data_IF_277704236544
#
_entry.id   IF_277704236544
#
_cell.length_a   1.000
_cell.length_b   1.000
_cell.length_c   1.000
_cell.angle_alpha   90.00
_cell.angle_beta   90.00
_cell.angle_gamma   90.00
#
_symmetry.space_group_name_H-M   'P 1'
#
loop_
_entity.id
_entity.type
_entity.pdbx_description
1 polymer ?
#
# COMPACT_ATOMS: atom_id res chain seq x y z
N UNK A 1 14.60 49.50 -17.29
CA UNK A 1 15.04 48.81 -16.24
C UNK A 1 13.87 48.06 -15.56
N UNK A 2 12.84 46.61 -16.05
CA UNK A 2 11.95 46.32 -15.26
C UNK A 2 12.96 45.42 -14.72
N UNK A 3 12.42 45.44 -13.09
CA UNK A 3 12.94 44.53 -12.45
C UNK A 3 11.79 43.21 -11.80
N UNK A 4 12.34 42.41 -12.94
CA UNK A 4 11.52 41.06 -12.57
C UNK A 4 12.57 40.26 -11.36
N UNK A 5 11.92 40.05 -10.37
CA UNK A 5 12.02 39.67 -9.62
C UNK A 5 12.21 38.29 -9.52
N UNK A 6 13.38 37.57 -8.95
CA UNK A 6 13.67 35.64 -9.68
C UNK A 6 13.33 35.42 -8.02
N UNK A 7 11.89 34.98 -8.22
CA UNK A 7 12.47 34.08 -7.08
C UNK A 7 12.98 32.80 -7.15
N UNK A 8 13.72 32.88 -6.25
CA UNK A 8 14.90 31.94 -5.73
C UNK A 8 14.49 30.61 -5.88
N UNK A 9 14.64 29.47 -6.46
CA UNK A 9 13.81 28.47 -6.70
C UNK A 9 14.17 27.46 -5.03
N UNK A 10 12.92 26.80 -4.92
CA UNK A 10 12.95 26.13 -3.60
C UNK A 10 14.07 25.40 -3.72
N UNK A 11 15.01 25.40 -2.43
CA UNK A 11 15.85 24.88 -1.88
C UNK A 11 15.34 23.06 -2.39
N UNK A 12 15.56 22.25 -3.43
CA UNK A 12 15.64 20.66 -2.85
C UNK A 12 16.13 19.75 -2.52
N UNK A 13 15.15 19.74 -0.95
CA UNK A 13 16.08 18.50 -0.34
C UNK A 13 16.13 17.35 -0.80
N UNK A 14 17.31 16.59 -0.72
CA UNK A 14 17.42 14.52 -0.60
C UNK A 14 16.91 14.04 0.48
N UNK A 15 15.67 13.44 0.29
CA UNK A 15 15.40 11.88 1.26
C UNK A 15 16.13 10.98 0.76
N UNK A 16 17.07 11.34 2.07
CA UNK A 16 17.95 9.82 2.44
C UNK A 16 17.60 8.89 3.36
N UNK A 17 17.95 7.76 3.72
CA UNK A 17 17.72 6.72 4.13
C UNK A 17 17.01 6.78 5.75
N UNK A 18 17.43 8.22 6.25
CA UNK A 18 16.47 8.49 7.50
C UNK A 18 15.16 9.25 7.27
N UNK A 19 14.81 9.02 6.00
CA UNK A 19 13.45 9.42 5.84
C UNK A 19 12.49 8.07 6.19
N UNK A 20 13.40 6.64 5.58
CA UNK A 20 12.71 5.66 5.94
C UNK A 20 12.72 5.40 8.07
N UNK A 21 13.15 6.15 7.89
CA UNK A 21 13.66 5.65 9.97
C UNK A 21 12.82 6.31 10.80
N UNK A 22 12.59 7.51 10.11
CA UNK A 22 11.89 8.55 10.72
C UNK A 22 11.41 9.53 10.02
N UNK A 23 10.08 9.23 9.14
CA UNK A 23 9.48 9.96 8.58
C UNK A 23 8.37 10.82 9.24
N UNK A 24 8.06 10.61 10.02
CA UNK A 24 6.60 11.48 11.12
C UNK A 24 7.59 12.70 11.68
N UNK A 25 9.39 12.31 11.71
CA UNK A 25 9.50 13.47 12.31
C UNK A 25 9.96 14.67 10.86
N UNK A 26 10.40 14.39 9.76
CA UNK A 26 10.47 15.09 8.53
C UNK A 26 8.86 15.62 8.45
N UNK A 27 7.97 14.83 8.14
CA UNK A 27 6.92 15.15 8.11
C UNK A 27 5.99 16.42 8.59
N UNK A 28 6.63 16.34 9.79
CA UNK A 28 6.19 17.36 11.13
C UNK A 28 7.34 18.51 10.83
N UNK A 29 8.85 18.83 10.59
CA UNK A 29 9.48 20.02 10.11
C UNK A 29 8.74 20.49 9.07
N UNK A 30 8.11 19.96 8.06
CA UNK A 30 7.73 20.41 6.71
C UNK A 30 7.01 20.76 6.76
N UNK A 31 5.87 20.01 7.53
CA UNK A 31 4.24 20.26 7.60
C UNK A 31 4.60 22.30 8.34
N UNK A 32 5.90 22.55 9.37
CA UNK A 32 5.85 23.70 9.83
C UNK A 32 6.37 24.63 9.14
N UNK A 33 7.68 24.58 8.30
CA UNK A 33 8.81 25.59 7.77
C UNK A 33 8.39 25.28 6.20
N UNK A 34 7.50 24.14 5.11
CA UNK A 34 8.05 24.17 3.97
C UNK A 34 6.93 23.11 3.53
N UNK A 35 5.68 23.58 3.84
CA UNK A 35 4.84 22.47 3.47
C UNK A 35 4.33 21.83 2.20
N UNK A 36 4.69 22.44 1.10
CA UNK A 36 5.14 22.07 -0.55
C UNK A 36 6.84 21.93 -0.52
N UNK A 37 7.06 21.50 -0.62
CA UNK A 37 8.02 21.58 -1.40
C UNK A 37 9.04 20.69 -1.63
N UNK A 38 9.63 20.86 -3.25
CA UNK A 38 10.36 20.37 -4.29
C UNK A 38 11.37 19.30 -3.29
N UNK A 39 11.22 17.90 -3.15
CA UNK A 39 12.64 16.66 -2.83
C UNK A 39 12.84 16.07 -3.81
N UNK A 40 14.15 15.33 -3.39
CA UNK A 40 14.56 14.65 -4.49
C UNK A 40 14.46 12.67 -3.14
N UNK A 41 13.63 11.64 -4.17
CA UNK A 41 13.72 10.41 -3.43
C UNK A 41 14.60 9.76 -3.32
N UNK A 42 14.78 8.52 -2.16
CA UNK A 42 16.14 7.86 -2.46
C UNK A 42 16.62 7.30 -3.55
N UNK A 43 15.63 7.02 -4.43
CA UNK A 43 15.29 6.49 -5.80
C UNK A 43 15.81 7.23 -6.95
N UNK A 44 16.39 8.74 -6.26
CA UNK A 44 16.79 9.79 -7.03
C UNK A 44 15.46 10.93 -8.16
N UNK A 45 14.15 10.47 -7.97
CA UNK A 45 13.70 11.40 -8.85
C UNK A 45 12.95 12.51 -7.75
N UNK A 46 12.71 13.72 -8.74
CA UNK A 46 12.41 14.86 -8.34
C UNK A 46 10.52 14.77 -8.03
N UNK A 47 10.33 15.41 -6.94
CA UNK A 47 8.73 15.03 -6.83
C UNK A 47 8.44 16.33 -5.83
N UNK A 48 7.08 16.93 -6.03
CA UNK A 48 6.67 18.10 -5.13
C UNK A 48 6.06 16.87 -3.65
N UNK A 49 6.78 17.27 -2.75
CA UNK A 49 5.78 16.97 -1.12
C UNK A 49 5.26 17.49 -0.84
N UNK A 50 3.89 17.38 -0.66
CA UNK A 50 2.80 18.29 -0.01
C UNK A 50 2.27 17.31 1.41
N UNK A 51 2.27 18.65 2.50
CA UNK A 51 2.34 17.67 4.06
C UNK A 51 1.43 18.24 4.85
N UNK A 52 0.44 19.11 4.47
CA UNK A 52 -0.69 19.32 5.56
C UNK A 52 -2.01 19.17 5.20
N UNK A 53 -2.52 18.90 6.00
CA UNK A 53 -3.90 18.29 5.73
C UNK A 53 -4.97 18.80 5.06
N UNK A 54 -5.21 20.32 4.68
CA UNK A 54 -5.71 21.08 3.77
C UNK A 54 -5.80 20.79 2.33
N UNK A 55 -4.23 20.77 2.52
CA UNK A 55 -3.71 21.20 1.08
C UNK A 55 -3.52 19.40 0.40
N UNK A 56 -3.39 18.32 1.34
CA UNK A 56 -3.59 17.02 0.84
C UNK A 56 -5.06 16.58 0.44
N UNK A 57 -6.11 16.99 0.87
CA UNK A 57 -7.34 16.64 0.98
C UNK A 57 -7.78 17.59 -0.16
N UNK A 58 -7.56 18.83 -0.60
CA UNK A 58 -7.70 19.39 -2.01
C UNK A 58 -6.75 18.72 -3.02
N UNK A 59 -5.70 18.84 -3.28
CA UNK A 59 -4.83 17.86 -3.75
C UNK A 59 -5.30 16.56 -4.72
N UNK A 60 -6.17 15.76 -3.42
CA UNK A 60 -6.45 14.41 -3.58
C UNK A 60 -8.02 14.67 -4.69
N UNK A 61 -8.58 15.76 -4.68
CA UNK A 61 -9.69 15.78 -5.00
C UNK A 61 -9.33 16.82 -6.50
N UNK A 62 -8.11 17.76 -6.64
CA UNK A 62 -7.77 18.36 -7.98
C UNK A 62 -7.37 17.39 -9.14
N UNK A 63 -8.53 17.06 -10.36
CA UNK A 63 -8.69 16.47 -11.92
C UNK A 63 -6.94 17.21 -12.09
N UNK A 64 -6.76 18.58 -11.70
CA UNK A 64 -5.11 18.61 -12.91
C UNK A 64 -4.12 18.06 -11.94
N UNK A 65 -4.24 17.30 -11.24
CA UNK A 65 -3.10 16.14 -10.21
C UNK A 65 -4.06 14.67 -10.95
N UNK A 66 -3.33 14.77 -12.43
CA UNK A 66 -3.85 13.01 -13.03
C UNK A 66 -2.89 11.64 -12.58
N UNK A 67 -3.54 10.63 -13.26
CA UNK A 67 -2.94 8.97 -12.52
C UNK A 67 -2.56 8.84 -13.22
N UNK A 68 -2.83 8.89 -14.84
CA UNK A 68 -2.81 8.25 -16.83
C UNK A 68 -1.42 9.00 -17.28
N UNK A 69 0.03 8.25 -16.28
CA UNK A 69 0.90 8.67 -16.59
C UNK A 69 1.47 8.79 -17.83
N UNK A 70 0.84 7.33 -18.39
CA UNK A 70 1.15 6.40 -19.86
C UNK A 70 0.47 7.25 -20.69
N UNK A 71 -0.58 8.21 -20.85
CA UNK A 71 -1.72 8.34 -21.83
C UNK A 71 -1.09 10.02 -21.77
N UNK A 72 -0.68 10.67 -20.86
CA UNK A 72 -0.40 12.14 -20.70
C UNK A 72 1.09 12.77 -20.79
N UNK A 73 2.20 11.64 -20.87
CA UNK A 73 3.61 11.86 -20.54
C UNK A 73 4.35 11.49 -21.80
N UNK A 74 5.25 11.96 -22.59
CA UNK A 74 6.29 11.17 -23.12
C UNK A 74 7.50 10.74 -22.35
N UNK A 75 8.07 9.78 -23.08
CA UNK A 75 9.63 9.49 -22.65
C UNK A 75 10.66 10.49 -22.30
N UNK A 76 10.28 11.58 -23.12
CA UNK A 76 11.27 12.93 -23.03
C UNK A 76 10.88 13.85 -21.80
N UNK A 77 9.44 13.73 -21.58
CA UNK A 77 8.84 14.33 -20.51
C UNK A 77 9.48 14.28 -18.82
N UNK A 78 10.19 12.86 -18.99
CA UNK A 78 10.70 12.27 -18.01
C UNK A 78 11.47 10.86 -18.09
N UNK A 79 12.57 10.82 -17.44
CA UNK A 79 13.25 9.96 -17.48
C UNK A 79 12.81 8.40 -17.20
N UNK A 80 11.68 7.97 -17.41
CA UNK A 80 10.76 7.07 -17.46
C UNK A 80 11.47 5.53 -18.18
N UNK A 81 12.02 4.92 -17.56
CA UNK A 81 11.77 3.52 -18.01
C UNK A 81 11.21 2.36 -17.55
N UNK A 82 9.88 2.51 -18.24
CA UNK A 82 8.95 1.35 -17.82
C UNK A 82 8.88 0.05 -18.63
N UNK A 83 8.94 -0.85 -18.01
CA UNK A 83 9.21 -1.92 -18.49
C UNK A 83 7.75 -2.23 -19.16
N UNK A 84 7.65 -2.79 -20.74
CA UNK A 84 6.45 -3.01 -21.37
C UNK A 84 5.53 -4.04 -20.98
N UNK A 85 5.94 -5.17 -20.19
CA UNK A 85 5.20 -5.95 -19.45
C UNK A 85 5.00 -5.74 -17.71
N UNK A 86 5.30 -4.38 -17.31
CA UNK A 86 4.87 -4.23 -15.95
C UNK A 86 3.50 -2.94 -16.54
N UNK A 87 3.74 -2.32 -17.54
CA UNK A 87 3.04 -1.51 -18.02
C UNK A 87 1.52 -2.48 -18.76
N UNK A 88 1.66 -3.60 -18.77
CA UNK A 88 0.83 -4.56 -18.95
C UNK A 88 -0.05 -4.69 -17.36
N UNK A 89 0.35 -4.15 -16.41
CA UNK A 89 -0.67 -4.67 -14.86
C UNK A 89 -1.31 -3.21 -14.74
N UNK A 90 -0.57 -1.92 -15.50
CA UNK A 90 -0.74 -0.58 -14.57
C UNK A 90 -1.91 -0.23 -15.20
N UNK A 91 -2.90 -0.71 -16.65
CA UNK A 91 -3.93 -0.53 -16.50
C UNK A 91 -5.60 -0.74 -15.84
N UNK A 92 -5.36 -0.48 -14.49
CA UNK A 92 -6.56 -0.46 -13.93
C UNK A 92 -6.59 0.63 -13.34
N UNK A 93 -7.83 0.52 -12.37
CA UNK A 93 -8.60 2.28 -11.91
C UNK A 93 -7.42 2.94 -11.17
N UNK A 94 -6.56 2.35 -10.25
CA UNK A 94 -5.76 3.31 -9.35
C UNK A 94 -5.09 3.87 -10.12
N UNK A 95 -4.80 4.09 -11.11
CA UNK A 95 -3.61 4.37 -12.02
C UNK A 95 -4.47 5.02 -13.29
N UNK A 96 -5.72 5.36 -13.31
CA UNK A 96 -6.41 5.82 -14.56
C UNK A 96 -7.38 7.15 -14.24
N UNK A 97 -7.33 8.21 -15.05
CA UNK A 97 -8.52 9.26 -14.76
C UNK A 97 -9.84 9.03 -15.50
N UNK A 98 -10.85 9.79 -14.70
CA UNK A 98 -11.93 9.76 -15.43
C UNK A 98 -11.90 10.16 -17.23
N UNK A 99 -12.53 9.36 -18.13
CA UNK A 99 -13.68 8.68 -17.76
C UNK A 99 -13.54 7.16 -17.18
N UNK A 100 -12.25 6.83 -18.00
CA UNK A 100 -11.85 5.43 -17.51
C UNK A 100 -12.14 4.31 -15.92
N UNK A 101 -11.44 5.79 -15.19
CA UNK A 101 -11.53 5.00 -13.66
C UNK A 101 -12.80 5.17 -13.18
N UNK A 102 -13.70 6.12 -13.88
CA UNK A 102 -15.14 5.98 -13.23
C UNK A 102 -15.72 5.17 -13.84
N UNK A 103 -15.60 4.17 -15.17
CA UNK A 103 -16.30 2.78 -15.58
C UNK A 103 -15.85 2.03 -14.69
N UNK A 104 -14.33 1.43 -14.87
CA UNK A 104 -13.63 0.19 -14.16
C UNK A 104 -14.09 0.31 -12.49
N UNK A 105 -14.01 1.25 -12.24
CA UNK A 105 -14.44 1.80 -10.31
C UNK A 105 -16.04 1.04 -9.85
N UNK A 106 -16.96 1.74 -10.95
CA UNK A 106 -18.34 1.53 -10.75
C UNK A 106 -18.62 -0.10 -10.75
N UNK A 107 -17.67 -1.05 -11.89
CA UNK A 107 -17.77 -2.17 -11.97
C UNK A 107 -17.27 -3.07 -11.02
N UNK A 108 -16.51 -2.75 -10.18
CA UNK A 108 -16.11 -2.72 -8.97
C UNK A 108 -16.51 -3.08 -7.38
N UNK A 109 -16.98 -2.07 -7.55
CA UNK A 109 -17.84 -1.14 -6.24
C UNK A 109 -19.25 -2.06 -6.58
N UNK A 110 -19.91 -2.78 -7.70
CA UNK A 110 -21.12 -3.49 -8.32
C UNK A 110 -20.49 -4.76 -7.48
N UNK A 111 -19.46 -5.29 -7.39
CA UNK A 111 -18.58 -6.68 -7.10
C UNK A 111 -18.52 -6.31 -5.35
N UNK A 112 -18.18 -5.87 -5.02
CA UNK A 112 -17.49 -5.36 -3.22
C UNK A 112 -18.87 -4.77 -2.88
N UNK A 113 -19.77 -5.73 -2.50
CA UNK A 113 -20.89 -4.31 -2.19
C UNK A 113 -21.19 -5.58 -0.30
N UNK A 114 -21.37 -4.34 0.71
CA UNK A 114 -21.61 -4.95 2.26
C UNK A 114 -22.20 -5.89 2.60
N UNK A 115 -22.99 -6.62 1.43
CA UNK A 115 -23.44 -7.76 1.62
C UNK A 115 -22.34 -9.27 1.25
N UNK A 116 -21.86 -8.76 0.41
CA UNK A 116 -20.57 -10.05 0.15
C UNK A 116 -19.04 -9.95 1.14
N UNK A 117 -19.44 -8.85 1.65
CA UNK A 117 -17.93 -8.62 2.64
C UNK A 117 -18.51 -9.09 3.77
N UNK A 118 -19.86 -8.93 4.32
CA UNK A 118 -20.61 -9.63 5.51
C UNK A 118 -20.90 -11.04 5.09
N UNK A 119 -20.45 -11.46 4.13
CA UNK A 119 -20.59 -12.93 4.16
C UNK A 119 -19.27 -13.30 4.29
N UNK A 120 -18.27 -12.85 4.26
CA UNK A 120 -16.91 -13.23 4.40
C UNK A 120 -16.46 -12.98 6.31
N UNK A 121 -17.53 -12.42 7.00
CA UNK A 121 -17.16 -12.85 8.38
C UNK A 121 -16.91 -13.84 8.80
N UNK A 122 -17.73 -14.78 8.91
CA UNK A 122 -18.14 -16.06 9.51
C UNK A 122 -16.44 -16.82 9.10
N UNK A 123 -16.00 -16.63 8.10
CA UNK A 123 -14.40 -17.47 7.06
C UNK A 123 -13.58 -16.35 8.19
N UNK A 124 -13.35 -15.49 8.34
CA UNK A 124 -12.39 -14.42 8.60
C UNK A 124 -12.75 -14.64 10.28
N UNK A 125 -13.56 -14.93 10.60
CA UNK A 125 -13.22 -15.29 12.23
C UNK A 125 -12.92 -16.42 12.53
N UNK A 126 -12.78 -17.56 11.40
CA UNK A 126 -12.34 -19.06 11.23
C UNK A 126 -11.25 -18.64 11.35
N UNK A 127 -10.53 -18.09 10.65
CA UNK A 127 -9.00 -17.90 10.36
C UNK A 127 -8.65 -17.28 11.46
N UNK A 128 -9.03 -15.91 11.63
CA UNK A 128 -8.41 -15.62 13.23
C UNK A 128 -8.31 -16.47 14.25
N UNK A 129 -9.78 -17.25 14.45
CA UNK A 129 -8.99 -18.24 15.34
C UNK A 129 -8.04 -19.37 15.12
N UNK A 130 -8.10 -20.41 13.91
CA UNK A 130 -7.12 -21.33 13.70
C UNK A 130 -5.59 -20.20 14.16
N UNK A 131 -5.18 -19.10 13.41
CA UNK A 131 -4.05 -17.91 13.85
C UNK A 131 -3.67 -18.12 15.21
N UNK A 132 -4.48 -17.42 15.45
CA UNK A 132 -4.37 -17.60 16.84
C UNK A 132 -4.06 -18.81 17.92
N UNK A 133 -5.07 -19.47 17.86
CA UNK A 133 -4.15 -20.92 18.36
C UNK A 133 -3.21 -21.18 17.89
N UNK A 134 -2.53 -21.35 16.51
CA UNK A 134 -1.88 -21.76 16.21
C UNK A 134 -0.16 -21.07 16.80
N UNK A 135 -0.32 -19.66 17.38
CA UNK A 135 0.12 -18.73 18.04
C UNK A 135 0.36 -19.17 19.43
N UNK A 136 -0.59 -19.29 20.13
CA UNK A 136 -0.64 -20.14 21.44
C UNK A 136 -0.11 -21.19 21.40
N UNK A 137 -0.11 -22.30 20.88
CA UNK A 137 0.41 -23.76 20.77
C UNK A 137 1.99 -23.48 20.48
N UNK A 138 2.24 -22.65 19.58
CA UNK A 138 3.86 -21.85 19.09
C UNK A 138 5.19 -21.59 20.25
N UNK A 139 6.33 -21.46 19.62
CA UNK A 139 6.90 -20.36 20.43
C UNK A 139 6.57 -19.05 21.59
N UNK A 140 7.25 -19.12 22.53
CA UNK A 140 6.33 -17.50 23.45
C UNK A 140 6.88 -16.55 22.54
N UNK A 141 7.42 -16.74 21.66
CA UNK A 141 8.16 -15.30 20.99
C UNK A 141 7.80 -15.61 19.64
N UNK A 142 7.24 -15.28 18.62
CA UNK A 142 6.54 -15.20 17.73
C UNK A 142 6.49 -14.08 16.77
N UNK A 143 7.00 -13.82 15.13
CA UNK A 143 6.78 -12.98 14.60
C UNK A 143 5.73 -12.99 14.10
N UNK A 144 4.78 -11.74 14.65
CA UNK A 144 3.92 -11.31 14.37
C UNK A 144 3.30 -11.05 12.79
N UNK A 145 3.76 -11.03 11.67
CA UNK A 145 3.86 -10.88 10.66
C UNK A 145 3.59 -12.14 9.56
N UNK A 146 4.52 -12.96 9.63
CA UNK A 146 4.38 -14.42 9.42
C UNK A 146 3.65 -15.33 10.18
N UNK A 147 3.09 -15.13 11.35
CA UNK A 147 2.31 -16.42 12.24
C UNK A 147 1.06 -15.61 11.93
N UNK A 148 0.59 -13.98 11.45
CA UNK A 148 -0.88 -13.85 11.73
C UNK A 148 -1.32 -12.78 10.58
N UNK A 149 -0.32 -11.86 10.56
CA UNK A 149 -0.82 -10.83 9.39
C UNK A 149 -0.62 -10.93 8.32
N UNK A 150 0.37 -11.81 7.64
CA UNK A 150 0.16 -12.01 6.20
C UNK A 150 -0.74 -13.28 5.97
N UNK A 151 -0.64 -14.46 6.84
CA UNK A 151 -1.19 -15.68 6.41
C UNK A 151 -2.88 -14.92 6.43
N UNK A 152 -3.50 -13.98 7.42
CA UNK A 152 -4.71 -13.34 6.99
C UNK A 152 -4.72 -12.87 6.39
N UNK A 153 -4.30 -12.15 5.87
CA UNK A 153 -4.49 -10.96 4.80
C UNK A 153 -4.63 -11.76 3.71
N UNK A 154 -3.91 -12.30 3.32
CA UNK A 154 -3.47 -13.10 1.80
C UNK A 154 -4.68 -14.29 1.92
N UNK A 155 -5.11 -15.03 3.01
CA UNK A 155 -6.23 -15.68 2.78
C UNK A 155 -7.49 -15.05 2.44
N UNK A 156 -8.12 -13.77 3.20
CA UNK A 156 -8.84 -13.16 3.06
C UNK A 156 -9.11 -12.59 1.82
N UNK A 157 -8.03 -12.08 0.99
CA UNK A 157 -8.30 -11.83 0.01
C UNK A 157 -8.36 -12.52 -1.59
N UNK A 158 -7.32 -13.63 -0.93
CA UNK A 158 -7.59 -14.89 -1.95
C UNK A 158 -9.46 -15.58 -2.44
N UNK A 159 -9.92 -15.99 -1.22
CA UNK A 159 -11.09 -16.04 -0.79
C UNK A 159 -12.25 -15.12 -1.54
N UNK A 160 -11.90 -13.83 -1.39
CA UNK A 160 -12.41 -13.08 -1.70
C UNK A 160 -12.52 -12.94 -3.52
N UNK A 161 -11.31 -12.88 -4.30
CA UNK A 161 -11.16 -12.90 -5.23
C UNK A 161 -11.75 -14.45 -5.87
N UNK A 162 -11.71 -15.23 -5.44
CA UNK A 162 -12.00 -16.49 -6.02
C UNK A 162 -10.89 -17.62 -6.08
N UNK A 163 -9.19 -17.13 -5.56
CA UNK A 163 -8.25 -17.58 -5.78
C UNK A 163 -8.03 -19.04 -5.06
N UNK A 164 -7.56 -20.32 -4.98
CA UNK A 164 -7.68 -21.38 -4.78
C UNK A 164 -6.12 -21.30 -3.38
N UNK A 165 -6.84 -22.11 -2.61
CA UNK A 165 -5.61 -21.85 -1.32
C UNK A 165 -4.20 -22.17 -1.58
N UNK A 166 -3.77 -23.43 -2.65
CA UNK A 166 -2.89 -24.00 -2.77
C UNK A 166 -1.85 -22.76 -3.68
N UNK A 167 -2.07 -21.94 -4.19
CA UNK A 167 -1.82 -20.62 -4.98
C UNK A 167 -1.18 -19.67 -4.34
N UNK A 168 -1.60 -19.48 -3.02
CA UNK A 168 -0.81 -18.68 -2.08
C UNK A 168 0.40 -17.85 -1.70
N UNK A 169 0.90 -18.79 -1.68
CA UNK A 169 2.61 -19.29 -1.74
C UNK A 169 3.07 -18.54 -3.16
N UNK A 170 2.56 -19.11 -4.13
CA UNK A 170 3.46 -18.21 -5.53
C UNK A 170 2.67 -16.81 -5.62
N UNK A 171 1.59 -16.38 -5.02
CA UNK A 171 1.18 -15.24 -5.23
C UNK A 171 1.93 -13.98 -4.27
N UNK A 172 2.43 -14.99 -3.50
CA UNK A 172 3.56 -14.04 -2.02
C UNK A 172 4.59 -13.88 -3.09
N UNK A 173 5.12 -14.83 -3.20
CA UNK A 173 6.70 -14.36 -4.56
C UNK A 173 6.33 -13.36 -5.30
N UNK A 174 5.23 -13.92 -6.45
CA UNK A 174 4.93 -12.54 -7.36
C UNK A 174 5.14 -11.55 -6.88
N UNK A 175 4.36 -11.24 -6.22
CA UNK A 175 3.49 -10.06 -5.35
C UNK A 175 4.83 -9.00 -4.38
N UNK A 176 5.35 -9.76 -3.88
CA UNK A 176 7.07 -9.51 -2.66
C UNK A 176 8.06 -9.17 -4.29
N UNK A 177 7.99 -9.86 -5.02
CA UNK A 177 9.14 -9.22 -6.03
C UNK A 177 8.74 -8.39 -6.97
N UNK A 178 7.52 -8.15 -7.33
CA UNK A 178 6.88 -7.09 -8.36
C UNK A 178 6.93 -5.28 -7.59
N UNK A 179 6.31 -5.75 -5.58
CA UNK A 179 6.85 -4.40 -5.10
C UNK A 179 8.41 -3.78 -4.69
N UNK A 180 8.79 -4.99 -4.98
CA UNK A 180 10.17 -4.84 -4.11
C UNK A 180 11.14 -3.87 -5.14
N UNK A 181 11.27 -2.45 -4.47
CA UNK A 181 12.68 -1.69 -4.61
C UNK A 181 14.09 -2.10 -5.09
N UNK A 182 14.18 -3.56 -4.57
CA UNK A 182 15.08 -4.42 -4.27
C UNK A 182 15.79 -5.43 -5.74
N UNK A 183 14.29 -5.84 -6.37
CA UNK A 183 14.93 -6.85 -7.35
C UNK A 183 15.68 -6.16 -8.78
N UNK A 184 16.11 -7.05 -9.20
CA UNK A 184 16.68 -6.97 -10.64
C UNK A 184 15.19 -6.69 -11.74
N UNK A 185 15.31 -5.62 -12.52
CA UNK A 185 14.04 -5.58 -13.65
C UNK A 185 13.79 -6.73 -14.53
N UNK A 186 14.69 -7.66 -14.65
CA UNK A 186 14.44 -9.27 -15.24
C UNK A 186 13.64 -10.19 -13.98
N UNK A 187 13.98 -10.29 -12.61
CA UNK A 187 13.30 -10.76 -11.78
C UNK A 187 12.00 -10.26 -11.49
N UNK A 188 11.67 -8.78 -11.94
CA UNK A 188 10.42 -7.87 -11.58
C UNK A 188 9.16 -8.49 -12.84
N UNK A 189 10.31 -8.56 -13.89
CA UNK A 189 9.81 -8.96 -15.80
C UNK A 189 9.32 -10.14 -15.15
N UNK A 190 9.81 -11.23 -15.13
CA UNK A 190 9.88 -12.64 -14.54
C UNK A 190 8.10 -12.95 -13.86
N UNK A 191 8.07 -12.34 -12.48
CA UNK A 191 7.19 -12.04 -11.93
C UNK A 191 5.76 -11.74 -12.52
N UNK A 192 5.83 -10.94 -13.58
CA UNK A 192 4.75 -10.01 -13.67
C UNK A 192 4.14 -11.08 -14.84
N UNK A 193 4.91 -11.66 -15.80
CA UNK A 193 4.88 -12.89 -16.81
C UNK A 193 4.18 -13.86 -15.80
N UNK A 194 4.54 -14.76 -14.83
CA UNK A 194 4.10 -15.77 -14.48
C UNK A 194 2.59 -15.38 -13.81
N UNK A 195 2.71 -14.16 -12.90
CA UNK A 195 1.06 -13.75 -12.54
C UNK A 195 0.18 -13.49 -13.64
N UNK A 196 0.62 -12.69 -14.65
CA UNK A 196 -0.11 -12.71 -15.99
C UNK A 196 -0.52 -14.02 -16.31
N UNK A 197 0.11 -14.48 -17.06
CA UNK A 197 -0.32 -16.10 -17.16
C UNK A 197 -1.12 -16.90 -16.36
N UNK A 198 -0.90 -16.98 -15.20
CA UNK A 198 -1.78 -17.45 -13.99
C UNK A 198 -3.36 -17.13 -13.63
N UNK A 199 -3.20 -15.92 -13.80
CA UNK A 199 -4.25 -14.82 -13.87
C UNK A 199 -5.01 -15.21 -15.20
N UNK A 200 -4.59 -14.99 -16.78
CA UNK A 200 -5.24 -15.69 -18.13
C UNK A 200 -6.08 -17.22 -17.66
N UNK A 201 -5.12 -17.86 -17.05
CA UNK A 201 -5.57 -19.51 -16.70
C UNK A 201 -6.58 -19.45 -15.52
N UNK A 202 -6.67 -18.70 -14.66
CA UNK A 202 -8.37 -18.86 -13.97
C UNK A 202 -8.87 -18.12 -14.61
N UNK A 203 -8.94 -17.25 -15.11
CA UNK A 203 -10.26 -16.49 -15.72
C UNK A 203 -10.96 -17.74 -16.80
N UNK A 204 -10.22 -18.25 -18.10
CA UNK A 204 -10.48 -19.33 -18.96
C UNK A 204 -10.90 -20.42 -17.80
N UNK A 205 -10.42 -20.68 -16.79
CA UNK A 205 -11.15 -21.93 -15.68
C UNK A 205 -12.80 -20.82 -15.60
N UNK A 206 -12.61 -19.60 -14.85
CA UNK A 206 -14.18 -19.29 -14.04
C UNK A 206 -14.95 -19.08 -15.13
N UNK A 207 -14.81 -18.73 -16.56
CA UNK A 207 -15.67 -18.85 -17.49
C UNK A 207 -16.04 -19.88 -18.06
N UNK A 208 -15.28 -21.29 -17.86
CA UNK A 208 -16.27 -22.53 -17.92
C UNK A 208 -16.49 -23.09 -16.54
N UNK A 209 -16.48 -22.38 -15.67
CA UNK A 209 -17.70 -23.03 -14.49
C UNK A 209 -17.37 -22.14 -13.44
N UNK A 210 -18.48 -20.77 -13.96
CA UNK A 210 -18.49 -19.88 -13.04
C UNK A 210 -18.77 -19.85 -11.40
N UNK A 211 -17.83 -19.29 -10.27
CA UNK A 211 -18.43 -19.47 -9.00
C UNK A 211 -19.30 -18.12 -8.71
N UNK A 212 -19.51 -18.04 -7.56
CA UNK A 212 -20.28 -17.12 -6.94
C UNK A 212 -18.87 -16.07 -5.77
N UNK A 213 -17.80 -15.82 -6.80
CA UNK A 213 -17.08 -14.92 -6.45
C UNK A 213 -16.76 -13.25 -7.27
N UNK A 214 -15.79 -12.93 -6.54
CA UNK A 214 -15.51 -11.83 -7.31
C UNK A 214 -14.89 -11.52 -8.69
N UNK A 215 -14.20 -12.53 -9.07
CA UNK A 215 -13.23 -12.71 -10.33
C UNK A 215 -14.96 -13.15 -11.23
N UNK A 216 -15.80 -14.25 -10.86
CA UNK A 216 -16.46 -14.22 -11.98
C UNK A 216 -17.89 -13.06 -12.31
N UNK A 217 -17.88 -12.75 -11.27
CA UNK A 217 -18.36 -10.97 -11.27
C UNK A 217 -17.84 -10.06 -12.12
N UNK A 218 -16.43 -10.14 -12.01
CA UNK A 218 -16.13 -8.82 -13.65
C UNK A 218 -16.17 -9.66 -14.79
N UNK A 219 -15.72 -11.02 -15.02
CA UNK A 219 -16.07 -11.76 -16.08
C UNK A 219 -17.44 -11.30 -16.40
N UNK A 220 -18.12 -11.70 -15.84
CA UNK A 220 -19.88 -11.10 -16.15
C UNK A 220 -19.90 -10.23 -16.42
N UNK A 221 -19.41 -9.17 -15.45
CA UNK A 221 -19.51 -7.44 -16.86
C UNK A 221 -18.89 -7.21 -17.46
N UNK A 222 -17.60 -7.76 -17.76
CA UNK A 222 -16.88 -7.56 -19.37
C UNK A 222 -18.01 -8.09 -20.46
N UNK A 223 -18.52 -9.76 -20.45
CA UNK A 223 -18.85 -10.13 -21.35
C UNK A 223 -20.44 -9.90 -21.40
N UNK A 224 -21.30 -9.08 -20.71
CA UNK A 224 -22.67 -8.49 -20.92
C UNK A 224 -22.16 -7.57 -21.42
N UNK A 225 -21.45 -6.41 -21.58
CA UNK A 225 -21.57 -4.71 -22.43
C UNK A 225 -20.12 -4.43 -22.43
N UNK A 226 -19.33 -4.77 -23.31
CA UNK A 226 -18.03 -4.13 -23.96
C UNK A 226 -17.01 -3.20 -23.06
N UNK A 227 -17.26 -3.32 -21.28
CA UNK A 227 -17.17 -2.51 -20.92
C UNK A 227 -15.87 -2.65 -19.68
N UNK A 228 -15.12 -3.84 -20.33
CA UNK A 228 -14.12 -4.38 -19.85
C UNK A 228 -13.22 -4.75 -20.78
N UNK A 229 -11.57 -4.62 -20.83
CA UNK A 229 -10.86 -5.84 -21.63
C UNK A 229 -10.25 -6.31 -21.07
N UNK A 230 -9.47 -7.79 -21.69
CA UNK A 230 -8.77 -8.37 -21.47
C UNK A 230 -8.03 -8.33 -20.34
N UNK A 231 -7.13 -7.15 -20.80
CA UNK A 231 -6.36 -6.59 -20.44
C UNK A 231 -6.70 -6.14 -18.76
N UNK A 232 -7.82 -4.79 -18.94
CA UNK A 232 -7.87 -4.26 -17.81
C UNK A 232 -8.67 -5.24 -16.92
N UNK A 233 -8.82 -6.80 -17.26
CA UNK A 233 -9.94 -7.55 -15.98
C UNK A 233 -8.46 -8.36 -15.27
N UNK A 234 -7.42 -8.45 -16.50
CA UNK A 234 -6.38 -9.03 -15.79
C UNK A 234 -5.45 -7.98 -14.85
N UNK A 235 -5.20 -6.67 -15.01
CA UNK A 235 -4.43 -5.57 -14.61
C UNK A 235 -5.53 -5.65 -13.15
N UNK A 236 -6.85 -5.74 -13.08
CA UNK A 236 -7.91 -5.35 -12.18
C UNK A 236 -7.80 -6.61 -11.26
N UNK A 237 -7.50 -7.34 -11.53
CA UNK A 237 -7.46 -8.63 -10.34
C UNK A 237 -6.36 -8.29 -9.77
N UNK A 238 -4.75 -8.32 -10.26
CA UNK A 238 -3.75 -7.74 -9.90
C UNK A 238 -3.75 -6.69 -9.22
N UNK A 239 -4.70 -5.40 -9.46
CA UNK A 239 -4.49 -4.65 -8.48
C UNK A 239 -5.50 -4.80 -7.08
N UNK A 240 -6.49 -5.62 -7.13
CA UNK A 240 -6.57 -5.83 -6.60
C UNK A 240 -6.30 -7.13 -5.19
N UNK A 241 -5.80 -8.27 -5.94
CA UNK A 241 -4.71 -8.92 -5.22
C UNK A 241 -3.36 -7.62 -4.24
N UNK A 242 -3.43 -7.54 -4.94
CA UNK A 242 -2.08 -6.37 -4.49
C UNK A 242 -2.57 -5.78 -3.31
N UNK A 243 -3.30 -4.68 -3.21
CA UNK A 243 -4.03 -3.51 -2.70
C UNK A 243 -4.32 -4.20 -1.73
N UNK A 244 -5.59 -5.29 -1.46
CA UNK A 244 -5.99 -6.01 -0.51
C UNK A 244 -5.27 -6.65 0.74
N UNK A 245 -4.06 -6.94 0.49
CA UNK A 245 -3.10 -7.67 0.80
C UNK A 245 -2.09 -7.30 1.84
N UNK A 246 -1.37 -6.46 1.31
CA UNK A 246 0.01 -5.95 2.00
C UNK A 246 -0.53 -5.12 2.97
N UNK A 247 -1.26 -3.72 2.69
CA UNK A 247 -1.71 -2.44 3.29
C UNK A 247 -2.50 -3.50 4.25
N UNK A 248 -3.12 -4.82 4.54
CA UNK A 248 -3.89 -5.22 5.78
C UNK A 248 -2.63 -5.58 6.57
N UNK A 249 -1.36 -6.13 5.65
CA UNK A 249 -0.58 -6.98 6.88
C UNK A 249 0.01 -5.62 7.50
N UNK A 250 0.36 -4.89 6.79
CA UNK A 250 0.62 -3.39 7.45
C UNK A 250 0.23 -2.37 8.66
N UNK A 251 -0.90 -2.86 8.33
CA UNK A 251 -1.99 -1.99 9.24
C UNK A 251 -2.31 -2.68 10.22
N UNK A 252 -2.35 -4.01 10.24
CA UNK A 252 -2.13 -4.98 11.40
C UNK A 252 -1.20 -5.00 12.25
N UNK A 253 0.10 -4.99 11.54
CA UNK A 253 1.82 -4.97 12.22
C UNK A 253 1.87 -3.57 12.75
N UNK A 254 1.42 -2.37 12.00
CA UNK A 254 1.27 -0.96 13.13
C UNK A 254 0.95 -0.75 14.09
N UNK A 255 -0.87 -1.01 13.81
CA UNK A 255 -2.06 -1.02 14.64
C UNK A 255 -1.53 -1.59 16.15
N UNK A 256 -1.27 -2.93 15.82
CA UNK A 256 -1.11 -3.77 17.13
C UNK A 256 0.14 -3.34 17.83
N UNK A 257 0.93 -2.95 17.16
CA UNK A 257 1.91 -2.16 17.65
C UNK A 257 2.25 -0.50 18.77
N UNK A 258 0.97 0.20 17.38
CA UNK A 258 0.41 1.17 18.24
C UNK A 258 -0.10 1.16 19.33
N UNK A 259 -0.81 0.03 19.53
CA UNK A 259 -1.77 -0.44 21.19
C UNK A 259 -0.44 -1.28 22.00
N UNK A 260 0.68 -1.73 21.57
CA UNK A 260 1.20 -2.30 22.46
C UNK A 260 2.44 -0.73 22.96
N UNK A 261 2.25 0.27 22.59
CA UNK A 261 3.45 1.29 22.78
C UNK A 261 2.38 2.50 23.50
N UNK A 262 0.64 2.33 23.40
CA UNK A 262 -0.18 3.11 24.31
C UNK A 262 -1.11 2.27 25.39
N UNK A 263 -0.14 1.43 26.51
CA UNK A 263 -0.94 0.40 26.99
C UNK A 263 -2.07 0.54 28.07
N UNK A 264 -2.06 2.55 28.06
CA UNK A 264 -3.28 2.62 28.54
C UNK A 264 -4.96 3.08 27.62
N UNK A 265 -4.51 2.73 26.46
CA UNK A 265 -5.36 3.04 25.34
C UNK A 265 -5.72 1.27 24.79
N UNK A 266 -5.20 0.62 24.84
CA UNK A 266 -4.90 -0.74 24.93
C UNK A 266 -5.91 -1.11 26.16
N UNK A 267 -5.53 -1.10 26.84
CA UNK A 267 -6.52 -1.02 28.32
C UNK A 267 -7.67 -1.16 28.34
N UNK A 268 -7.82 0.17 27.70
CA UNK A 268 -9.52 1.24 27.89
C UNK A 268 -10.21 -0.14 26.53
N UNK A 269 -9.54 -0.66 25.62
CA UNK A 269 -10.27 -1.07 24.84
C UNK A 269 -10.50 -2.69 25.10
N UNK A 270 -9.56 -3.69 26.33
CA UNK A 270 -9.65 -4.66 26.86
C UNK A 270 -10.67 -4.26 27.96
N UNK A 271 -11.01 -3.05 28.68
CA UNK A 271 -12.28 -3.03 29.40
C UNK A 271 -14.00 -2.91 28.72
N UNK A 272 -13.37 -2.52 27.51
CA UNK A 272 -14.52 -2.09 26.95
C UNK A 272 -14.63 -2.34 25.54
N UNK A 273 -14.56 -3.34 24.71
CA UNK A 273 -14.69 -4.00 23.29
C UNK A 273 -15.82 -3.14 22.66
N UNK A 274 -16.66 -2.17 23.31
CA UNK A 274 -17.80 -1.01 22.42
C UNK A 274 -17.11 0.06 21.54
N UNK A 275 -15.41 -0.11 22.08
CA UNK A 275 -14.81 1.16 21.57
C UNK A 275 -13.92 0.45 20.42
N UNK A 276 -14.04 -0.83 19.80
CA UNK A 276 -13.45 -1.61 18.64
C UNK A 276 -13.91 -0.47 17.40
N UNK A 277 -15.09 0.54 17.22
CA UNK A 277 -15.17 0.96 15.77
C UNK A 277 -14.21 1.88 15.68
N UNK A 278 -14.65 2.69 16.63
CA UNK A 278 -13.62 3.90 16.86
C UNK A 278 -12.20 3.94 16.80
N UNK A 279 -11.36 3.30 17.45
CA UNK A 279 -10.65 2.52 17.63
C UNK A 279 -10.10 1.79 16.29
N UNK A 280 -10.35 1.29 15.61
CA UNK A 280 -10.10 1.33 14.13
C UNK A 280 -9.79 2.28 13.12
N UNK A 281 -10.84 3.30 13.58
CA UNK A 281 -10.66 4.73 12.46
C UNK A 281 -9.61 5.79 13.14
N UNK A 282 -9.23 5.25 14.55
CA UNK A 282 -8.63 5.84 15.28
C UNK A 282 -6.57 5.47 14.88
N UNK A 283 -6.67 3.78 14.41
CA UNK A 283 -5.63 3.06 13.90
C UNK A 283 -5.26 3.32 12.64
N UNK A 284 -6.88 3.76 11.97
CA UNK A 284 -6.20 3.97 10.51
C UNK A 284 -5.58 5.29 9.96
N UNK A 285 -6.24 6.67 11.05
CA UNK A 285 -5.29 7.64 10.90
C UNK A 285 -4.04 7.72 11.25
N UNK A 286 -4.03 7.08 12.66
CA UNK A 286 -2.72 6.96 13.44
C UNK A 286 -1.46 6.48 12.57
N UNK A 287 -1.79 4.71 12.59
CA UNK A 287 -0.87 3.68 12.41
C UNK A 287 -1.14 3.90 10.52
N UNK A 288 -1.35 4.70 9.78
CA UNK A 288 -2.05 4.51 8.70
C UNK A 288 -0.50 4.30 7.57
N UNK A 289 -0.34 2.91 7.23
CA UNK A 289 0.63 2.06 6.62
C UNK A 289 1.09 2.88 5.48
N UNK A 290 0.31 3.73 4.72
CA UNK A 290 1.04 4.48 3.69
C UNK A 290 1.33 5.79 4.05
N UNK A 291 2.76 6.10 3.08
CA UNK A 291 3.19 7.56 3.83
C UNK A 291 2.90 8.28 3.15
N UNK A 292 2.22 8.14 1.80
CA UNK A 292 1.67 9.21 0.85
C UNK A 292 0.53 8.35 0.15
N UNK A 293 -0.19 8.94 -0.73
CA UNK A 293 -1.09 8.32 -1.69
C UNK A 293 -0.24 8.10 -2.82
N UNK A 294 -0.68 7.57 -3.78
CA UNK A 294 -0.13 6.88 -5.06
C UNK A 294 -0.09 8.07 -5.75
N UNK A 295 1.14 7.88 -6.81
CA UNK A 295 1.75 9.31 -7.51
C UNK A 295 1.15 9.87 -8.18
N UNK A 296 0.86 11.20 -8.39
CA UNK A 296 -0.19 12.16 -9.19
C UNK A 296 1.29 12.67 -9.75
N UNK A 297 1.00 13.87 -10.81
CA UNK A 297 1.61 14.81 -11.54
C UNK A 297 0.06 15.80 -12.37
N UNK A 298 1.25 16.93 -12.12
CA UNK A 298 0.43 17.78 -12.81
C UNK A 298 0.00 17.89 -14.54
N UNK A 299 -0.77 18.64 -15.16
CA UNK A 299 -0.94 18.31 -16.34
C UNK A 299 -1.03 19.66 -17.01
N UNK A 300 -1.08 21.10 -15.66
CA UNK A 300 -0.73 22.65 -15.81
C UNK A 300 -0.24 22.55 -14.02
N UNK A 301 -0.16 24.22 -14.59
CA UNK A 301 0.30 24.75 -13.26
C UNK A 301 -0.40 24.39 -11.94
N UNK A 302 -0.30 24.19 -10.72
CA UNK A 302 -1.04 24.23 -9.97
C UNK A 302 -0.80 24.49 -8.56
N UNK A 303 -1.49 25.45 -8.58
CA UNK A 303 -1.26 26.20 -6.66
C UNK A 303 -1.95 25.09 -5.57
N UNK A 304 -0.69 25.13 -4.90
CA UNK A 304 -1.41 24.73 -3.64
C UNK A 304 -0.60 24.92 -2.54
N UNK A 305 -1.35 25.15 -1.21
CA UNK A 305 -0.78 26.36 -0.31
C UNK A 305 -0.41 28.13 -1.11
N UNK A 306 1.04 28.03 -0.28
CA UNK A 306 1.46 29.01 -0.97
C UNK A 306 2.46 28.72 -2.17
N UNK A 307 2.59 27.68 -2.79
CA UNK A 307 3.35 27.05 -3.92
C UNK A 307 2.89 27.12 -5.01
N UNK A 308 2.97 27.14 -6.08
CA UNK A 308 2.98 27.32 -7.61
C UNK A 308 3.97 25.86 -7.85
N UNK A 309 3.22 24.81 -8.14
CA UNK A 309 3.75 23.67 -8.73
C UNK A 309 3.79 23.64 -10.10
N UNK A 310 4.56 23.68 -11.46
CA UNK A 310 4.78 23.63 -12.64
C UNK A 310 3.61 22.66 -13.27
N UNK A 311 3.68 22.46 -14.43
CA UNK A 311 3.00 21.58 -15.15
C UNK A 311 4.11 20.42 -15.17
N UNK A 312 3.72 19.12 -15.46
CA UNK A 312 4.52 17.62 -15.77
C UNK A 312 5.96 17.75 -14.42
N UNK A 313 4.89 17.79 -13.43
CA UNK A 313 5.46 17.72 -12.21
C UNK A 313 5.15 15.77 -11.43
N UNK A 314 5.95 15.80 -10.59
CA UNK A 314 5.70 14.40 -9.92
C UNK A 314 5.19 15.03 -8.62
N UNK A 315 4.05 14.38 -7.99
CA UNK A 315 3.03 15.28 -6.72
C UNK A 315 3.09 13.94 -5.84
N UNK A 316 3.82 14.09 -4.66
CA UNK A 316 3.58 13.19 -3.54
C UNK A 316 2.67 13.96 -2.25
N UNK A 317 1.57 13.19 -2.40
CA UNK A 317 0.77 13.98 -1.43
C UNK A 317 1.08 12.64 0.12
N UNK A 318 1.92 13.45 1.02
CA UNK A 318 1.54 12.51 2.29
C UNK A 318 0.49 12.39 3.20
N UNK A 319 -0.18 11.81 2.74
CA UNK A 319 -1.55 11.64 3.82
C UNK A 319 -1.04 11.10 5.01
N UNK A 320 -0.17 10.58 5.71
CA UNK A 320 0.13 9.53 6.87
C UNK A 320 0.76 11.07 7.83
N UNK A 321 1.27 12.46 6.82
CA UNK A 321 2.04 13.92 7.63
C UNK A 321 0.58 14.38 7.70
N UNK A 322 -0.64 14.42 6.77
CA UNK A 322 -1.88 15.06 6.95
C UNK A 322 -2.61 14.39 8.21
N UNK A 323 -3.22 13.06 8.30
CA UNK A 323 -3.49 12.37 9.21
C UNK A 323 -2.91 12.87 10.87
N UNK A 324 -1.27 13.49 10.92
CA UNK A 324 -1.40 13.92 12.05
C UNK A 324 -1.49 14.94 11.92
N UNK A 325 -1.84 16.19 11.02
CA UNK A 325 -1.57 17.33 11.59
C UNK A 325 -2.17 18.02 12.61
N UNK A 326 -1.78 18.75 13.40
CA UNK A 326 -2.05 19.52 14.97
C UNK A 326 -3.23 20.73 14.33
N UNK A 327 -3.17 21.29 13.16
CA UNK A 327 -4.29 21.94 12.42
C UNK A 327 -5.78 21.37 12.50
N UNK A 328 -6.04 20.45 12.16
CA UNK A 328 -6.89 19.22 12.31
C UNK A 328 -7.53 18.35 13.42
N UNK A 329 -6.21 17.76 13.58
CA UNK A 329 -6.53 16.97 15.06
C UNK A 329 -6.00 17.82 16.22
N UNK A 330 -6.44 17.88 17.19
CA UNK A 330 -5.46 19.07 18.35
C UNK A 330 -4.91 18.10 18.86
N UNK A 331 -4.87 16.60 19.30
CA UNK A 331 -4.20 15.35 19.63
C UNK A 331 -3.42 14.74 19.04
N UNK A 332 -3.00 15.24 17.94
CA UNK A 332 -1.65 14.56 17.03
C UNK A 332 -0.35 15.44 17.70
N UNK A 333 -0.21 14.94 19.01
CA UNK A 333 0.92 15.24 19.92
C UNK A 333 1.82 14.56 18.92
N UNK A 334 3.12 15.33 18.90
CA UNK A 334 3.99 15.21 18.09
C UNK A 334 4.89 13.93 19.30
N UNK A 335 4.95 12.91 18.64
CA UNK A 335 6.06 11.44 19.68
C UNK A 335 7.42 12.67 20.31
N UNK A 336 7.36 12.90 21.37
CA UNK A 336 8.29 13.68 22.22
C UNK A 336 9.35 12.50 21.89
N UNK A 337 10.64 13.68 21.50
CA UNK A 337 12.15 13.10 21.13
C UNK A 337 12.74 11.38 22.00
N UNK A 338 12.68 10.28 21.65
CA UNK A 338 12.96 9.56 22.30
C UNK A 338 14.08 8.60 21.67
N UNK A 339 15.08 8.30 21.80
CA UNK A 339 16.21 8.00 20.93
C UNK A 339 15.81 6.35 20.93
N UNK A 340 15.88 5.60 19.43
CA UNK A 340 15.44 4.25 19.86
C UNK A 340 15.02 3.62 18.47
N UNK A 341 15.92 3.34 17.85
CA UNK A 341 16.47 2.29 16.27
C UNK A 341 14.84 1.00 16.84
N UNK A 342 14.21 1.23 15.70
CA UNK A 342 13.50 -0.48 16.29
C UNK A 342 13.28 -1.25 15.39
N UNK A 343 14.15 -2.47 15.74
CA UNK A 343 14.04 -3.61 14.81
C UNK A 343 12.58 -4.47 14.66
N UNK A 344 12.83 -5.85 14.43
CA UNK A 344 11.56 -6.79 13.98
C UNK A 344 11.30 -7.23 15.27
N UNK A 345 10.33 -6.95 15.29
CA UNK A 345 9.38 -6.45 16.71
C UNK A 345 8.70 -8.18 16.85
N UNK A 346 9.39 -9.06 17.61
CA UNK A 346 9.00 -10.32 18.01
C UNK A 346 7.71 -10.05 19.21
N UNK A 347 6.45 -10.63 19.28
CA UNK A 347 5.59 -10.69 20.25
C UNK A 347 5.55 -12.00 20.94
N UNK A 348 5.67 -11.71 22.47
CA UNK A 348 5.24 -12.53 23.20
C UNK A 348 3.80 -13.16 23.99
N UNK A 349 3.47 -14.22 23.70
CA UNK A 349 2.30 -15.06 23.64
C UNK A 349 1.94 -15.04 25.45
N UNK A 350 0.75 -15.33 26.42
CA UNK A 350 1.01 -15.28 27.34
C UNK A 350 -0.66 -16.36 27.53
N UNK A 351 -1.38 -17.14 27.96
CA UNK A 351 -2.10 -17.77 28.82
C UNK A 351 -3.37 -17.55 28.19
N UNK A 352 -4.65 -18.50 26.92
CA UNK A 352 -5.30 -18.23 26.77
C UNK A 352 -6.70 -18.45 28.16
N UNK A 353 -6.26 -17.27 28.28
CA UNK A 353 -7.59 -16.60 29.61
C UNK A 353 -8.76 -15.75 28.53
N UNK A 354 -9.66 -15.96 28.07
CA UNK A 354 -11.14 -15.96 27.98
C UNK A 354 -12.10 -16.18 27.29
N UNK A 355 -12.15 -17.12 27.21
CA UNK A 355 -13.63 -17.78 26.63
C UNK A 355 -14.90 -16.94 27.54
N UNK A 356 -15.37 -16.43 26.95
CA UNK A 356 -17.34 -16.52 27.02
C UNK A 356 -17.81 -15.39 26.08
N UNK A 357 -18.79 -15.56 25.29
CA UNK A 357 -19.65 -14.77 24.85
C UNK A 357 -20.28 -13.11 25.63
N UNK A 358 -20.06 -12.58 24.17
CA UNK A 358 -21.08 -11.28 24.93
C UNK A 358 -21.89 -11.18 23.98
N UNK A 359 -23.11 -11.03 23.87
CA UNK A 359 -24.64 -10.92 23.00
C UNK A 359 -25.04 -9.44 23.40
N UNK A 360 -25.33 -8.53 22.35
CA UNK A 360 -26.11 -7.39 22.42
C UNK A 360 -25.81 -6.04 23.31
N UNK A 361 -25.63 -5.12 23.01
CA UNK A 361 -26.61 -3.81 22.56
C UNK A 361 -25.98 -2.56 22.86
N UNK A 362 -26.80 -1.45 21.96
CA UNK A 362 -26.94 -0.44 21.40
C UNK A 362 -26.49 0.35 22.08
N UNK A 363 -25.33 1.81 21.66
CA UNK A 363 -25.61 3.37 23.01
C UNK A 363 -24.02 3.50 22.88
N UNK A 364 -24.90 4.49 21.89
CA UNK A 364 -22.73 5.31 21.84
C UNK A 364 -22.53 6.29 20.53
N UNK A 365 -23.68 6.97 19.96
CA UNK A 365 -23.47 7.62 18.99
C UNK A 365 -22.81 8.98 19.50
N UNK A 366 -22.33 9.49 19.60
CA UNK A 366 -21.40 11.02 18.55
C UNK A 366 -20.23 11.28 19.19
N UNK A 367 -19.32 11.91 18.04
CA UNK A 367 -17.66 11.91 17.39
C UNK A 367 -16.57 11.36 17.43
N UNK A 368 -16.62 11.03 16.07
CA UNK A 368 -15.79 10.34 15.24
C UNK A 368 -16.76 9.65 14.05
N UNK A 369 -17.21 10.98 13.19
CA UNK A 369 -17.83 11.01 11.52
C UNK A 369 -16.88 11.72 10.76
N UNK A 370 -15.54 11.87 10.85
CA UNK A 370 -14.71 12.82 10.48
C UNK A 370 -13.10 12.11 9.81
N UNK A 371 -12.94 11.19 9.82
CA UNK A 371 -11.64 11.15 10.04
C UNK A 371 -11.22 9.92 8.64
N UNK A 372 -9.73 10.81 8.84
CA UNK A 372 -9.21 10.39 8.21
C UNK A 372 -9.03 11.43 6.67
N UNK A 373 -8.33 11.40 5.55
CA UNK A 373 -7.64 11.46 4.48
C UNK A 373 -8.38 9.94 4.12
N UNK A 374 -9.04 9.95 3.09
CA UNK A 374 -10.14 8.57 2.79
C UNK A 374 -9.13 7.75 2.06
N UNK A 375 -8.53 6.65 3.14
CA UNK A 375 -7.74 5.41 2.20
C UNK A 375 -9.35 4.79 1.57
N UNK A 376 -9.29 4.47 0.59
CA UNK A 376 -10.32 3.23 0.01
C UNK A 376 -10.10 2.15 0.46
N UNK A 377 -11.46 1.36 0.97
CA UNK A 377 -11.30 -0.87 1.47
C UNK A 377 -11.47 -0.93 3.00
N UNK A 378 -11.13 0.00 4.05
CA UNK A 378 -11.12 -0.68 5.25
C UNK A 378 -12.47 -0.73 6.08
N UNK A 379 -13.31 -1.62 5.84
CA UNK A 379 -14.36 -2.28 6.75
C UNK A 379 -14.22 -3.54 7.94
N UNK A 380 -14.74 -3.08 9.15
CA UNK A 380 -14.61 -3.74 10.18
C UNK A 380 -14.30 -5.56 9.96
N UNK A 381 -13.47 -6.23 10.61
CA UNK A 381 -12.88 -7.62 11.20
C UNK A 381 -12.19 -7.37 12.55
N UNK A 382 -12.27 -6.32 13.35
CA UNK A 382 -11.35 -5.97 14.67
C UNK A 382 -11.78 -6.66 15.88
N UNK A 383 -13.03 -7.27 15.84
CA UNK A 383 -13.41 -7.19 17.11
C UNK A 383 -12.57 -8.67 18.45
N UNK A 384 -12.43 -9.42 17.70
CA UNK A 384 -11.51 -10.45 18.10
C UNK A 384 -10.31 -10.75 18.00
N UNK A 385 -9.66 -9.87 16.96
CA UNK A 385 -8.29 -9.57 17.28
C UNK A 385 -7.77 -8.38 18.35
N UNK A 386 -8.48 -7.41 18.99
CA UNK A 386 -7.90 -7.07 19.93
C UNK A 386 -7.60 -7.44 21.18
N UNK A 387 -9.14 -8.57 21.84
CA UNK A 387 -9.17 -9.82 22.53
C UNK A 387 -8.14 -10.64 22.79
N UNK A 388 -7.52 -10.90 21.53
CA UNK A 388 -6.46 -11.93 21.75
C UNK A 388 -4.48 -11.41 21.59
N UNK A 389 -4.99 -9.98 21.00
CA UNK A 389 -3.69 -9.06 20.54
C UNK A 389 -3.45 -8.58 22.23
N UNK A 390 -4.89 -9.08 22.75
CA UNK A 390 -4.32 -8.34 24.40
C UNK A 390 -3.56 -9.17 25.49
N UNK A 391 -3.75 -10.49 24.94
CA UNK A 391 -2.30 -11.27 25.86
C UNK A 391 -1.10 -11.46 25.21
N UNK A 392 -0.73 -10.24 24.06
CA UNK A 392 0.61 -9.95 23.54
C UNK A 392 1.36 -8.91 24.67
N UNK A 393 2.46 -9.05 24.93
CA UNK A 393 3.35 -8.03 25.80
C UNK A 393 4.71 -7.72 24.45
N UNK A 394 5.30 -6.71 24.65
CA UNK A 394 6.73 -6.45 24.09
C UNK A 394 7.45 -6.98 24.57
N UNK A 395 8.97 -7.71 23.50
CA UNK A 395 9.84 -7.96 24.54
C UNK A 395 11.30 -6.99 25.30
N UNK A 396 11.43 -7.18 26.07
CA UNK A 396 12.21 -6.32 26.91
C UNK A 396 13.53 -5.97 26.43
N UNK A 397 14.20 -6.52 25.83
CA UNK A 397 15.58 -7.00 24.46
C UNK A 397 15.52 -6.82 23.48
N UNK A 398 15.11 -5.86 22.65
CA UNK A 398 15.12 -5.53 21.00
C UNK A 398 15.76 -4.65 21.40
N UNK A 399 17.70 -4.69 21.15
CA UNK A 399 18.66 -4.05 20.66
C UNK A 399 19.24 -5.04 20.29
N UNK A 400 19.49 -4.53 18.84
CA UNK A 400 20.30 -5.36 18.15
C UNK A 400 20.13 -4.46 16.39
N UNK A 401 21.10 -3.91 15.53
CA UNK A 401 20.53 -3.34 14.15
C UNK A 401 19.54 -4.18 13.70
N UNK A 402 18.78 -3.90 13.03
CA UNK A 402 18.04 -4.28 11.94
C UNK A 402 18.76 -4.04 10.45
N UNK A 403 18.49 -6.37 10.56
CA UNK A 403 18.23 -6.51 9.04
C UNK A 403 16.97 -6.03 8.23
N UNK A 404 17.29 -5.13 7.46
CA UNK A 404 16.40 -4.39 7.06
C UNK A 404 15.37 -5.07 5.73
N UNK A 405 14.09 -5.51 6.12
CA UNK A 405 13.51 -6.76 5.76
C UNK A 405 11.94 -6.09 5.66
N UNK A 406 11.58 -5.68 6.76
CA UNK A 406 10.05 -5.36 6.68
C UNK A 406 9.35 -4.33 7.03
N UNK A 407 9.84 -3.45 7.42
CA UNK A 407 8.94 -1.70 7.89
C UNK A 407 9.01 -0.49 6.88
N UNK A 408 9.14 -0.96 5.59
CA UNK A 408 9.84 0.01 4.72
C UNK A 408 8.84 0.04 3.28
N UNK A 409 7.88 -0.97 2.75
CA UNK A 409 7.47 -0.81 2.35
C UNK A 409 5.99 -0.66 1.94
N UNK A 410 6.14 1.04 2.15
CA UNK A 410 5.21 1.40 1.76
C UNK A 410 5.11 2.60 0.94
N UNK A 411 5.01 2.50 -0.76
CA UNK A 411 4.34 3.42 -1.73
C UNK A 411 6.10 3.48 -2.55
N UNK A 412 6.26 2.16 -3.00
CA UNK A 412 7.83 1.77 -3.63
C UNK A 412 7.22 1.61 -5.29
N UNK A 413 6.76 2.94 -5.71
CA UNK A 413 6.85 2.27 -7.45
C UNK A 413 7.17 3.70 -8.07
N UNK A 414 8.64 4.20 -7.98
CA UNK A 414 8.73 5.25 -8.98
C UNK A 414 9.83 4.86 -9.87
N UNK A 415 9.87 4.81 -10.83
CA UNK A 415 10.53 4.15 -12.32
C UNK A 415 11.83 5.60 -11.68
N UNK A 416 13.12 4.34 -11.49
CA UNK A 416 14.46 5.18 -11.48
C UNK A 416 15.32 5.30 -12.76
N UNK A 417 16.39 6.36 -12.56
CA UNK A 417 16.88 6.34 -13.59
C UNK A 417 18.52 5.16 -13.76
N UNK A 418 18.73 4.69 -14.73
CA UNK A 418 20.40 4.02 -14.71
C UNK A 418 21.39 5.34 -14.64
N UNK A 419 22.46 4.88 -13.77
CA UNK A 419 23.39 5.50 -13.79
C UNK A 419 24.40 4.59 -13.52
N UNK A 420 25.21 4.45 -15.02
CA UNK A 420 26.89 4.80 -14.92
C UNK A 420 27.42 4.21 -13.63
N UNK A 421 28.05 3.25 -13.99
CA UNK A 421 28.85 2.41 -13.13
C UNK A 421 30.23 1.71 -14.55
N UNK A 422 30.83 2.91 -14.91
CA UNK A 422 31.63 2.18 -15.80
C UNK A 422 32.68 1.25 -15.11
N UNK A 423 32.37 0.19 -15.59
CA UNK A 423 33.84 -1.32 -16.01
C UNK A 423 33.75 -1.96 -16.84
N UNK A 424 34.29 -1.86 -17.66
CA UNK A 424 34.70 -2.97 -19.16
C UNK A 424 35.18 -3.81 -18.26
N UNK A 425 34.67 -5.15 -18.88
CA UNK A 425 34.74 -6.26 -18.71
C UNK A 425 34.88 -6.90 -20.41
N UNK A 426 35.77 -6.73 -21.07
CA UNK A 426 36.02 -7.77 -22.14
C UNK A 426 36.46 -9.03 -21.64
N UNK A 427 35.36 -9.68 -22.29
CA UNK A 427 34.89 -10.88 -22.38
C UNK A 427 35.51 -11.79 -23.72
N UNK A 428 36.50 -12.45 -23.84
CA UNK A 428 36.86 -12.94 -25.06
C UNK A 428 35.51 -14.06 -25.83
N UNK A 429 35.46 -14.48 -27.16
CA UNK A 429 35.00 -15.50 -27.74
C UNK A 429 36.18 -16.91 -27.45
N UNK A 430 35.15 -17.92 -27.29
CA UNK A 430 35.88 -19.14 -27.06
C UNK A 430 35.15 -20.06 -27.54
N UNK A 431 34.96 -20.27 -28.68
CA UNK A 431 35.14 -21.15 -30.27
C UNK A 431 33.88 -20.61 -31.16
N UNK A 432 34.63 -20.31 -32.45
CA UNK A 432 34.01 -20.29 -33.63
C UNK A 432 33.60 -21.36 -34.86
N UNK A 433 32.79 -20.92 -34.68
CA UNK A 433 32.23 -21.61 -36.28
C UNK A 433 30.76 -21.10 -37.06
N UNK A 434 31.13 -20.13 -38.04
CA UNK A 434 30.41 -19.60 -39.19
C UNK A 434 29.67 -20.61 -39.71
N UNK A 435 28.73 -21.02 -40.71
CA UNK A 435 28.45 -21.00 -42.03
C UNK A 435 27.33 -19.60 -42.39
N UNK A 436 27.43 -18.97 -42.86
CA UNK A 436 26.95 -18.85 -44.48
C UNK A 436 25.77 -18.94 -45.62
N UNK A 437 25.33 -17.74 -45.53
CA UNK A 437 24.21 -17.51 -46.02
C UNK A 437 24.34 -18.81 -47.53
N UNK A 438 22.79 -18.97 -47.84
CA UNK A 438 22.63 -18.82 -48.88
C UNK A 438 21.36 -18.05 -49.71
N UNK A 439 21.53 -16.87 -50.75
CA UNK A 439 20.49 -15.95 -51.15
C UNK A 439 19.66 -16.51 -51.86
N UNK A 440 18.92 -16.13 -52.28
CA UNK A 440 17.54 -15.59 -53.65
C UNK A 440 16.36 -16.31 -53.26
N UNK A 441 15.18 -15.99 -53.18
CA UNK A 441 13.92 -16.24 -53.23
C UNK A 441 13.08 -15.73 -53.28
#
# INVERSE_FOLDING_TARGET
MVNTGGEMPLATERLGDSFFQDPQGLFARLRSSAPVTPVITPEGTRVWLVTRYEDVRAALADPRLAKDWVTHMTPDDFDINVDPVQAYLDQHMLNLDPPDHTRLRRLVVKAFTPRRVAALRPRISAVNGELLDAMADGPAETDLIEAFAFPLSVTVICELIGIPVGDRESFREWSGTLLSSRGTREESRAAAVDMYEYFTRMVAERRRSPADDLLSALIAARDSGDSLSEHELLSMVFLLLVAGHETMVNLIASGVLALLTHPAELGRLRDDPSLLPSAVEELLRYANPLNHATERFTLEPVTIGDAIIPAKEWVMLATSSANRDASRFADARPAGRGPGRVGPRRVRARDPLLSRRATGAAGGRDRVRDAAVPVPGADAGGARVVAEVAALQPHPRAGGPPRPTALTRAGETCPARPDELGSTVDVADPKGRRPALPADG
#
